data_IF_318957424814
#
_entry.id   IF_318957424814
#
_cell.length_a   1.000
_cell.length_b   1.000
_cell.length_c   1.000
_cell.angle_alpha   90.00
_cell.angle_beta   90.00
_cell.angle_gamma   90.00
#
_symmetry.space_group_name_H-M   'P 1'
#
loop_
_entity.id
_entity.type
_entity.pdbx_description
1 polymer ?
#
# COMPACT_ATOMS: atom_id res chain seq x y z
N UNK A 1 -36.01 -5.87 -20.74
CA UNK A 1 -35.09 -4.75 -20.73
C UNK A 1 -33.60 -5.37 -20.53
N UNK A 2 -33.04 -5.35 -21.46
CA UNK A 2 -31.76 -5.88 -20.79
C UNK A 2 -30.97 -5.11 -19.71
N UNK A 3 -30.65 -5.81 -18.87
CA UNK A 3 -29.90 -4.86 -17.78
C UNK A 3 -28.53 -4.58 -17.99
N UNK A 4 -28.21 -3.60 -17.78
CA UNK A 4 -26.94 -2.86 -18.16
C UNK A 4 -25.75 -4.00 -17.61
N UNK A 5 -24.77 -4.35 -17.79
CA UNK A 5 -23.57 -5.25 -16.99
C UNK A 5 -23.42 -4.74 -16.28
N UNK A 6 -23.35 -3.13 -15.50
CA UNK A 6 -23.16 -2.56 -14.16
C UNK A 6 -23.97 -3.06 -13.74
N UNK A 7 -25.57 -2.78 -13.98
CA UNK A 7 -27.10 -3.45 -13.20
C UNK A 7 -26.38 -4.86 -12.65
N UNK A 8 -26.24 -5.84 -13.42
CA UNK A 8 -26.09 -7.00 -13.13
C UNK A 8 -24.78 -7.44 -12.06
N UNK A 9 -23.69 -6.92 -12.29
CA UNK A 9 -22.65 -6.83 -11.54
C UNK A 9 -23.07 -6.56 -10.20
N UNK A 10 -23.66 -5.37 -9.83
CA UNK A 10 -24.03 -4.68 -8.42
C UNK A 10 -25.14 -5.70 -7.97
N UNK A 11 -25.98 -6.07 -8.84
CA UNK A 11 -27.53 -7.36 -8.31
C UNK A 11 -26.89 -8.37 -7.96
N UNK A 12 -25.37 -8.97 -8.70
CA UNK A 12 -24.58 -10.12 -8.12
C UNK A 12 -23.86 -9.93 -6.85
N UNK A 13 -23.66 -8.59 -6.79
CA UNK A 13 -22.60 -8.34 -5.50
C UNK A 13 -23.71 -7.95 -4.48
N UNK A 14 -24.90 -7.51 -4.64
CA UNK A 14 -26.11 -7.87 -3.39
C UNK A 14 -26.43 -8.85 -2.72
N UNK A 15 -26.73 -9.69 -4.04
CA UNK A 15 -27.21 -11.00 -3.45
C UNK A 15 -25.99 -11.80 -2.71
N UNK A 16 -25.06 -11.65 -3.15
CA UNK A 16 -23.62 -12.46 -2.50
C UNK A 16 -23.14 -11.42 -1.37
N UNK A 17 -23.09 -10.25 -0.77
CA UNK A 17 -22.38 -9.65 -0.27
C UNK A 17 -21.81 -10.49 1.01
N UNK A 18 -23.17 -11.23 1.93
CA UNK A 18 -22.49 -11.88 3.00
C UNK A 18 -21.57 -12.93 3.02
N UNK A 19 -21.54 -13.75 1.40
CA UNK A 19 -20.78 -14.90 1.26
C UNK A 19 -19.22 -13.59 0.80
N UNK A 20 -19.33 -12.64 0.24
CA UNK A 20 -17.96 -11.88 -0.21
C UNK A 20 -17.60 -11.13 1.66
N UNK A 21 -17.83 -10.73 2.58
CA UNK A 21 -17.57 -10.45 3.40
C UNK A 21 -17.13 -11.61 4.28
N UNK A 22 -17.71 -12.77 4.23
CA UNK A 22 -16.95 -14.34 5.32
C UNK A 22 -15.57 -14.20 4.69
N UNK A 23 -15.61 -14.25 3.14
CA UNK A 23 -14.78 -14.75 1.99
C UNK A 23 -13.28 -13.73 2.72
N UNK A 24 -13.61 -12.52 3.06
CA UNK A 24 -12.76 -11.37 3.06
C UNK A 24 -12.18 -11.87 4.58
N UNK A 25 -13.56 -12.08 5.45
CA UNK A 25 -12.82 -12.36 6.94
C UNK A 25 -12.06 -13.73 6.84
N UNK A 26 -12.11 -14.72 6.19
CA UNK A 26 -11.32 -15.80 6.33
C UNK A 26 -9.77 -15.22 5.40
N UNK A 27 -9.99 -14.36 4.18
CA UNK A 27 -8.93 -14.23 3.81
C UNK A 27 -7.69 -13.06 5.10
N UNK A 28 -8.54 -12.54 5.47
CA UNK A 28 -7.98 -11.49 6.28
C UNK A 28 -6.82 -12.68 7.74
N UNK A 29 -7.72 -12.84 8.35
CA UNK A 29 -7.53 -14.38 8.78
C UNK A 29 -6.17 -15.43 8.37
N UNK A 30 -6.42 -15.80 7.29
CA UNK A 30 -5.38 -16.73 6.79
C UNK A 30 -4.21 -16.08 6.73
N UNK A 31 -4.02 -14.30 5.98
CA UNK A 31 -3.28 -13.60 6.04
C UNK A 31 -2.24 -13.31 7.10
N UNK A 32 -3.22 -12.39 8.16
CA UNK A 32 -2.80 -12.14 9.11
C UNK A 32 -2.04 -13.60 10.32
N UNK A 33 -2.32 -15.37 10.05
CA UNK A 33 -1.36 -16.01 10.61
C UNK A 33 -0.61 -15.87 10.10
N UNK A 34 0.24 -15.27 9.61
CA UNK A 34 1.39 -15.78 9.05
C UNK A 34 2.48 -15.38 9.71
N UNK A 35 2.66 -15.15 10.82
CA UNK A 35 3.09 -14.32 12.07
C UNK A 35 4.59 -15.24 12.03
N UNK A 36 6.12 -14.75 11.75
CA UNK A 36 7.45 -15.44 11.88
C UNK A 36 7.85 -15.20 13.85
N UNK A 37 8.26 -15.98 13.80
CA UNK A 37 8.76 -16.27 15.50
C UNK A 37 9.70 -15.00 15.75
N UNK A 38 10.33 -13.90 15.36
CA UNK A 38 10.48 -12.52 15.66
C UNK A 38 9.41 -11.41 15.41
N UNK A 39 8.38 -11.76 15.84
CA UNK A 39 7.58 -10.55 15.87
C UNK A 39 6.56 -10.00 14.00
N UNK A 40 7.38 -10.57 12.86
CA UNK A 40 7.36 -10.21 11.92
C UNK A 40 6.11 -10.74 11.30
N UNK A 41 4.99 -10.29 10.36
CA UNK A 41 4.36 -10.82 9.39
C UNK A 41 4.88 -10.99 8.05
N UNK A 42 4.60 -12.19 7.62
CA UNK A 42 5.13 -11.87 6.29
C UNK A 42 3.72 -12.76 5.06
N UNK A 43 2.97 -11.35 4.74
CA UNK A 43 2.12 -11.83 4.19
C UNK A 43 2.06 -12.78 2.60
N UNK A 44 3.26 -12.79 2.21
CA UNK A 44 3.60 -12.96 0.82
C UNK A 44 3.13 -14.14 0.23
N UNK A 45 4.20 -15.33 1.17
CA UNK A 45 3.30 -16.50 0.71
C UNK A 45 2.16 -17.45 0.81
N UNK A 46 1.03 -16.62 1.82
CA UNK A 46 0.27 -17.18 1.67
C UNK A 46 -1.00 -16.27 0.65
N UNK A 47 -0.51 -14.47 0.07
CA UNK A 47 -0.97 -14.22 -0.68
C UNK A 47 -0.66 -14.53 -2.39
N UNK A 48 0.49 -15.27 -2.38
CA UNK A 48 1.19 -15.59 -3.25
C UNK A 48 0.01 -16.97 -4.05
N UNK A 49 -0.33 -17.69 -3.15
CA UNK A 49 -1.02 -19.06 -2.76
C UNK A 49 -2.62 -18.56 -3.54
N UNK A 50 -3.06 -17.53 -2.31
CA UNK A 50 -4.28 -17.05 -2.87
C UNK A 50 -4.55 -16.25 -4.30
N UNK A 51 -3.65 -15.90 -4.73
CA UNK A 51 -3.78 -15.18 -6.34
C UNK A 51 -3.75 -16.36 -7.33
N UNK A 52 -2.14 -17.23 -7.21
CA UNK A 52 -2.21 -18.42 -8.15
C UNK A 52 -3.88 -19.47 -8.31
N UNK A 53 -4.38 -19.41 -7.12
CA UNK A 53 -5.52 -20.12 -7.23
C UNK A 53 -6.65 -19.40 -7.75
N UNK A 54 -6.98 -17.84 -8.18
CA UNK A 54 -7.58 -17.14 -8.97
C UNK A 54 -6.67 -17.17 -10.20
N UNK A 55 -5.35 -18.01 -10.47
CA UNK A 55 -5.38 -17.62 -11.80
C UNK A 55 -3.69 -16.57 -12.68
N UNK A 56 -3.19 -15.60 -11.39
CA UNK A 56 -2.92 -14.94 -11.65
C UNK A 56 -1.24 -15.89 -11.44
N UNK A 57 -0.54 -15.36 -12.44
CA UNK A 57 1.17 -15.89 -12.45
C UNK A 57 1.72 -14.85 -11.67
N UNK A 58 2.36 -15.28 -10.45
CA UNK A 58 3.11 -14.43 -9.61
C UNK A 58 4.47 -14.74 -9.49
N UNK A 59 5.49 -13.68 -9.01
CA UNK A 59 6.76 -14.61 -8.48
C UNK A 59 6.90 -13.26 -7.45
N UNK A 60 8.44 -13.78 -6.62
CA UNK A 60 8.60 -12.36 -5.86
C UNK A 60 9.63 -11.76 -6.50
N UNK A 61 9.95 -10.64 -6.80
CA UNK A 61 11.08 -9.89 -7.14
C UNK A 61 12.18 -9.52 -6.21
N UNK A 62 11.53 -9.58 -4.93
CA UNK A 62 12.48 -9.33 -3.74
C UNK A 62 11.81 -10.03 -2.37
N UNK A 63 12.57 -10.01 -1.73
CA UNK A 63 11.80 -10.18 -0.11
C UNK A 63 10.80 -8.84 0.33
N UNK A 64 10.81 -7.65 -0.47
CA UNK A 64 9.88 -6.61 0.37
C UNK A 64 8.80 -6.27 -1.09
N UNK A 65 9.18 -6.92 -2.26
CA UNK A 65 8.48 -6.64 -3.37
C UNK A 65 7.40 -8.33 -4.21
N UNK A 66 6.40 -7.73 -3.92
CA UNK A 66 5.16 -9.13 -4.92
C UNK A 66 5.16 -8.53 -6.22
N UNK A 67 5.30 -9.21 -7.61
CA UNK A 67 4.58 -8.99 -8.44
C UNK A 67 3.61 -10.09 -8.92
N UNK A 68 2.33 -10.01 -9.62
CA UNK A 68 1.25 -10.70 -9.98
C UNK A 68 0.77 -9.82 -11.32
N UNK A 69 0.30 -11.25 -12.44
CA UNK A 69 -0.10 -10.29 -13.82
C UNK A 69 -1.24 -11.30 -13.74
N UNK A 70 -2.40 -10.92 -13.98
CA UNK A 70 -3.71 -11.23 -14.83
C UNK A 70 -3.98 -10.93 -16.10
N UNK A 71 -3.71 -11.61 -17.35
CA UNK A 71 -3.44 -12.13 -18.39
C UNK A 71 -5.15 -12.18 -18.78
N UNK A 72 -5.64 -11.24 -19.40
CA UNK A 72 -7.37 -11.44 -19.82
C UNK A 72 -7.27 -11.48 -20.62
N UNK A 73 -6.18 -10.75 -21.46
CA UNK A 73 -6.17 -10.84 -23.43
C UNK A 73 -7.55 -9.50 -23.69
N UNK A 74 -6.98 -8.62 -22.82
CA UNK A 74 -7.67 -7.45 -22.68
C UNK A 74 -7.30 -5.87 -23.48
N UNK A 75 -8.25 -5.36 -24.25
CA UNK A 75 -7.25 -4.17 -25.02
C UNK A 75 -6.73 -3.10 -24.03
N UNK A 76 -6.88 -3.24 -22.62
CA UNK A 76 -6.64 -2.21 -22.00
C UNK A 76 -5.95 -2.86 -20.53
N UNK A 77 -4.74 -2.31 -20.14
CA UNK A 77 -3.79 -3.24 -18.80
C UNK A 77 -3.68 -2.08 -17.70
N UNK A 78 -4.35 -2.44 -16.29
CA UNK A 78 -4.15 -1.35 -15.51
C UNK A 78 -2.88 -2.25 -14.45
N UNK A 79 -2.35 -1.02 -13.89
CA UNK A 79 -1.58 -1.54 -12.65
C UNK A 79 -2.24 -0.88 -11.34
N UNK A 80 -2.06 -2.52 -10.30
CA UNK A 80 -2.88 -2.03 -8.78
C UNK A 80 -1.53 -1.75 -8.23
N UNK A 81 -0.92 -0.93 -7.50
CA UNK A 81 0.14 -0.46 -6.65
C UNK A 81 -0.71 -0.65 -5.03
N UNK A 82 0.04 -1.24 -4.52
CA UNK A 82 -0.35 -1.66 -3.11
C UNK A 82 1.21 -1.12 -2.30
N UNK A 83 1.19 -0.13 -1.24
CA UNK A 83 2.25 0.72 -0.56
C UNK A 83 1.68 -0.05 0.42
N UNK A 84 2.51 -1.09 1.57
CA UNK A 84 2.52 -1.66 2.63
C UNK A 84 3.68 -1.58 3.78
N UNK A 85 3.12 -1.08 4.67
CA UNK A 85 4.16 -0.27 5.50
C UNK A 85 4.82 -2.07 6.36
N UNK A 86 6.20 -1.58 6.72
CA UNK A 86 6.79 -3.17 6.86
C UNK A 86 6.35 -3.83 8.18
N UNK A 87 5.77 -2.92 9.16
CA UNK A 87 5.89 -2.86 10.42
C UNK A 87 4.59 -2.72 11.11
N UNK A 88 3.82 -2.41 10.58
CA UNK A 88 2.33 -2.13 10.58
C UNK A 88 1.26 -2.96 9.54
N UNK A 89 0.61 -4.32 9.86
CA UNK A 89 0.04 -4.83 10.02
C UNK A 89 -1.62 -4.15 10.01
N UNK A 90 -2.28 -3.71 8.75
CA UNK A 90 -3.38 -2.90 8.92
C UNK A 90 -4.14 -3.64 8.50
N UNK A 91 -5.38 -4.14 8.98
CA UNK A 91 -6.84 -5.18 8.20
C UNK A 91 -6.77 -4.05 7.05
N UNK A 92 -7.09 -3.34 7.37
CA UNK A 92 -7.94 -2.20 6.06
C UNK A 92 -7.30 -2.47 4.67
N UNK A 93 -5.52 -2.32 4.99
CA UNK A 93 -4.85 -2.72 3.60
C UNK A 93 -4.74 -3.64 2.98
N UNK A 94 -5.35 -4.93 3.76
CA UNK A 94 -6.43 -6.29 3.32
C UNK A 94 -7.26 -6.16 2.44
N UNK A 95 -8.26 -5.68 3.28
CA UNK A 95 -9.78 -5.20 2.65
C UNK A 95 -9.75 -4.94 1.09
N UNK A 96 -8.57 -3.59 0.85
CA UNK A 96 -8.51 -3.36 -0.45
C UNK A 96 -8.27 -4.53 -1.61
N UNK A 97 -7.47 -5.16 -1.20
CA UNK A 97 -6.66 -6.32 -1.88
C UNK A 97 -7.72 -6.98 -1.94
N UNK A 98 -8.57 -7.61 -0.67
CA UNK A 98 -9.79 -8.61 -1.05
C UNK A 98 -10.82 -8.08 -1.85
N UNK A 99 -11.34 -6.84 -1.48
CA UNK A 99 -12.43 -6.11 -2.47
C UNK A 99 -12.06 -6.26 -4.43
N UNK A 100 -11.04 -6.19 -4.20
CA UNK A 100 -10.29 -6.17 -5.92
C UNK A 100 -10.25 -7.42 -5.90
N UNK A 101 -10.00 -8.53 -5.59
CA UNK A 101 -10.10 -10.08 -5.87
C UNK A 101 -11.46 -10.50 -6.25
N UNK A 102 -12.41 -9.79 -5.33
CA UNK A 102 -13.55 -10.18 -5.62
C UNK A 102 -14.40 -9.52 -6.53
N UNK A 103 -13.93 -8.37 -6.95
CA UNK A 103 -14.71 -7.45 -7.96
C UNK A 103 -13.92 -8.55 -9.39
N UNK A 104 -12.95 -9.23 -9.22
CA UNK A 104 -12.37 -10.30 -10.24
C UNK A 104 -12.78 -10.99 -10.30
N UNK A 105 -13.54 -11.92 -9.13
CA UNK A 105 -14.40 -12.95 -9.22
C UNK A 105 -15.94 -12.81 -9.81
N UNK A 106 -16.49 -11.83 -9.03
CA UNK A 106 -17.33 -11.13 -10.16
C UNK A 106 -17.69 -11.23 -11.19
N UNK A 107 -16.59 -10.59 -11.81
CA UNK A 107 -16.23 -10.53 -13.12
C UNK A 107 -16.65 -11.31 -14.16
N UNK A 108 -15.74 -12.72 -13.73
CA UNK A 108 -15.80 -13.45 -14.32
C UNK A 108 -16.78 -14.72 -14.18
N UNK A 109 -17.46 -14.65 -12.87
CA UNK A 109 -18.95 -15.27 -12.76
C UNK A 109 -20.05 -14.80 -13.87
N UNK A 110 -19.99 -13.28 -13.46
CA UNK A 110 -21.22 -12.55 -14.16
C UNK A 110 -21.02 -12.40 -15.89
N UNK A 111 -19.55 -12.29 -16.35
CA UNK A 111 -19.59 -11.70 -17.42
C UNK A 111 -18.78 -13.11 -18.34
N UNK A 112 -18.11 -14.43 -17.47
CA UNK A 112 -16.93 -14.73 -18.40
C UNK A 112 -15.93 -14.62 -18.27
N UNK A 113 -15.41 -13.20 -18.51
CA UNK A 113 -14.21 -12.96 -18.37
C UNK A 113 -13.64 -11.38 -17.64
N UNK A 114 -12.61 -11.10 -18.25
CA UNK A 114 -12.44 -9.66 -16.97
C UNK A 114 -12.18 -8.45 -17.82
N UNK A 115 -12.61 -7.23 -17.99
CA UNK A 115 -12.40 -6.44 -19.05
C UNK A 115 -10.95 -5.99 -19.12
N UNK A 116 -10.25 -6.58 -18.36
CA UNK A 116 -8.74 -5.29 -18.19
C UNK A 116 -7.49 -6.69 -17.45
N UNK A 117 -6.23 -6.55 -18.71
CA UNK A 117 -5.37 -7.16 -18.17
C UNK A 117 -4.60 -6.71 -16.64
N UNK A 118 -4.25 -6.92 -15.71
CA UNK A 118 -3.67 -6.12 -14.23
C UNK A 118 -2.36 -6.82 -14.44
N UNK A 119 -1.65 -5.72 -14.03
CA UNK A 119 -0.03 -5.74 -13.22
C UNK A 119 -0.68 -5.32 -11.83
N UNK A 120 -0.18 -6.47 -10.52
CA UNK A 120 -0.47 -5.92 -9.65
C UNK A 120 1.06 -6.04 -8.85
N UNK A 121 1.81 -5.03 -7.84
CA UNK A 121 2.55 -4.31 -7.36
C UNK A 121 2.63 -4.12 -6.26
N UNK A 122 3.09 -5.32 -5.03
CA UNK A 122 2.66 -5.41 -3.67
C UNK A 122 4.26 -4.91 -3.05
N UNK A 123 4.21 -3.85 -2.26
CA UNK A 123 6.07 -2.93 -1.96
C UNK A 123 5.88 -2.65 -0.47
N UNK A 124 6.37 -3.97 0.20
CA UNK A 124 7.00 -3.54 1.44
C UNK A 124 8.10 -2.87 1.92
N UNK A 125 8.93 -2.20 1.14
CA UNK A 125 10.09 -1.30 1.26
C UNK A 125 10.03 -0.02 1.77
N UNK A 126 10.67 0.28 2.63
CA UNK A 126 11.18 1.32 3.57
C UNK A 126 11.45 2.67 2.71
N UNK A 127 12.59 2.19 1.73
CA UNK A 127 12.46 3.20 0.39
C UNK A 127 11.82 3.12 -0.84
N UNK A 128 11.17 4.13 -0.58
CA UNK A 128 10.05 3.97 -2.10
C UNK A 128 10.73 4.79 -2.64
N UNK A 129 11.17 3.76 -4.04
CA UNK A 129 11.78 3.54 -5.14
C UNK A 129 10.89 3.99 -6.58
N UNK A 130 10.44 5.25 -6.75
CA UNK A 130 9.20 5.78 -7.39
C UNK A 130 9.75 5.47 -8.86
N UNK A 131 11.00 5.23 -9.17
CA UNK A 131 11.63 5.63 -10.26
C UNK A 131 11.01 4.72 -11.29
N UNK A 132 10.85 5.28 -13.14
CA UNK A 132 9.96 4.31 -14.03
C UNK A 132 10.94 3.35 -13.91
N UNK A 133 12.24 3.33 -14.34
CA UNK A 133 13.78 2.45 -14.52
C UNK A 133 13.29 1.49 -13.66
N UNK A 134 12.51 1.52 -12.38
CA UNK A 134 12.42 0.75 -11.06
C UNK A 134 10.96 -0.31 -11.50
N UNK A 135 9.99 0.10 -12.31
CA UNK A 135 9.54 -0.18 -12.84
C UNK A 135 9.66 -0.91 -13.95
N UNK A 136 10.01 -1.27 -15.20
CA UNK A 136 11.02 -2.05 -15.63
C UNK A 136 11.65 -2.84 -15.00
N UNK A 137 12.82 -2.63 -14.62
CA UNK A 137 13.55 -3.82 -13.71
C UNK A 137 12.62 -4.86 -12.70
N UNK A 138 11.58 -4.42 -12.13
CA UNK A 138 10.28 -5.48 -11.96
C UNK A 138 9.57 -5.80 -12.86
N UNK A 139 9.54 -6.05 -14.34
CA UNK A 139 9.53 -6.52 -15.13
C UNK A 139 7.76 -5.91 -15.16
N UNK A 140 7.67 -4.96 -14.92
CA UNK A 140 6.00 -4.20 -15.04
C UNK A 140 6.14 -3.55 -16.69
N UNK A 141 5.08 -3.85 -16.88
CA UNK A 141 5.35 -3.69 -18.84
C UNK A 141 4.37 -1.78 -19.23
N UNK A 142 4.05 -1.78 -20.05
CA UNK A 142 3.15 -0.64 -20.32
C UNK A 142 1.51 -0.84 -20.00
N UNK A 143 1.29 -0.18 -19.06
CA UNK A 143 -0.30 0.40 -18.89
C UNK A 143 -0.63 0.99 -18.98
N UNK A 144 -2.41 1.28 -19.15
CA UNK A 144 -3.33 2.58 -19.31
C UNK A 144 -3.57 3.57 -18.22
N UNK A 145 -3.16 2.56 -17.02
CA UNK A 145 -3.77 3.51 -15.67
C UNK A 145 -3.21 2.66 -14.42
N UNK A 146 -3.04 3.38 -13.01
CA UNK A 146 -2.40 2.74 -12.15
C UNK A 146 -3.50 3.10 -11.15
N UNK A 147 -3.71 2.27 -10.01
CA UNK A 147 -4.53 2.60 -8.80
C UNK A 147 -3.68 2.32 -8.02
N UNK A 148 -3.75 3.26 -7.07
CA UNK A 148 -3.05 3.12 -5.95
C UNK A 148 -3.38 2.88 -4.57
N UNK A 149 -3.55 1.84 -3.89
CA UNK A 149 -4.09 1.61 -2.61
C UNK A 149 -3.20 2.55 -1.51
N UNK A 150 -3.50 3.19 -0.89
CA UNK A 150 -3.15 3.92 -0.11
C UNK A 150 -4.17 4.04 1.65
N UNK A 151 -4.49 3.32 2.24
CA UNK A 151 -5.37 2.84 3.01
C UNK A 151 -5.47 4.10 4.47
N UNK A 152 -4.34 4.62 4.78
CA UNK A 152 -4.08 5.81 5.28
C UNK A 152 -4.54 7.24 5.09
N UNK A 153 -5.00 7.56 3.65
CA UNK A 153 -4.69 9.12 3.25
C UNK A 153 -6.42 9.32 2.88
N UNK A 154 -7.19 8.37 2.12
CA UNK A 154 -8.25 9.01 1.09
C UNK A 154 -9.41 8.24 2.27
N UNK A 155 -9.52 7.82 3.24
CA UNK A 155 -10.86 7.88 4.14
C UNK A 155 -11.50 8.82 3.86
N UNK A 156 -12.69 9.00 2.95
CA UNK A 156 -14.01 9.24 2.83
C UNK A 156 -14.32 11.24 3.54
N UNK A 157 -14.29 11.75 2.95
CA UNK A 157 -15.05 13.38 3.64
C UNK A 157 -15.87 12.67 5.07
N UNK A 158 -15.62 13.59 6.10
CA UNK A 158 -16.39 13.57 7.06
C UNK A 158 -18.18 13.13 6.70
N UNK A 159 -18.39 13.53 5.75
CA UNK A 159 -20.24 13.34 5.22
C UNK A 159 -20.15 11.75 4.71
N UNK A 160 -19.16 11.03 4.20
CA UNK A 160 -19.17 9.65 3.98
C UNK A 160 -19.30 10.01 2.56
N UNK A 161 -18.75 10.94 1.84
CA UNK A 161 -18.58 10.82 0.17
C UNK A 161 -17.26 10.49 -0.46
N UNK A 162 -16.84 9.26 -1.06
CA UNK A 162 -15.85 8.98 -1.33
C UNK A 162 -15.08 9.92 -2.71
N UNK A 163 -13.65 9.83 -1.87
CA UNK A 163 -12.62 10.71 -2.32
C UNK A 163 -11.55 9.85 -3.55
N UNK A 164 -11.72 10.40 -4.57
CA UNK A 164 -10.65 10.20 -5.85
C UNK A 164 -9.04 11.12 -5.11
N UNK A 165 -8.69 11.00 -5.18
CA UNK A 165 -7.08 11.46 -4.91
C UNK A 165 -6.14 11.30 -6.00
N UNK A 166 -5.34 12.53 -6.65
CA UNK A 166 -5.08 12.60 -7.55
C UNK A 166 -3.66 12.58 -7.98
N UNK A 167 -2.94 12.50 -6.65
CA UNK A 167 -1.67 13.23 -6.44
C UNK A 167 -1.25 13.43 -4.11
N UNK A 168 -0.28 13.08 -4.27
CA UNK A 168 0.00 13.70 -2.76
C UNK A 168 1.29 14.48 -2.71
N UNK A 169 1.57 14.97 -1.86
CA UNK A 169 2.79 15.99 -1.30
C UNK A 169 3.50 15.08 -1.09
N UNK A 170 4.78 15.76 -1.83
CA UNK A 170 6.48 15.45 -1.60
C UNK A 170 6.86 15.30 0.28
N UNK A 171 8.13 14.67 0.43
CA UNK A 171 7.99 15.02 2.00
C UNK A 171 10.03 14.71 1.71
N UNK A 172 10.59 16.30 2.61
CA UNK A 172 11.43 16.21 2.74
C UNK A 172 12.07 15.76 4.21
N UNK A 173 13.01 14.92 4.12
CA UNK A 173 13.30 14.21 5.81
C UNK A 173 14.70 14.38 6.00
N UNK A 174 15.27 15.23 6.88
CA UNK A 174 16.66 15.94 7.34
C UNK A 174 16.85 15.60 8.30
N UNK A 175 18.04 14.74 8.66
CA UNK A 175 18.85 14.81 10.21
C UNK A 175 19.77 16.21 10.41
N UNK A 176 19.53 16.26 11.44
CA UNK A 176 20.57 17.53 11.88
C UNK A 176 21.00 17.29 13.49
N UNK A 177 22.10 16.78 13.07
CA UNK A 177 23.20 16.30 14.17
C UNK A 177 24.45 17.74 14.86
N UNK A 178 24.30 17.83 16.05
CA UNK A 178 24.94 19.10 16.85
C UNK A 178 26.00 17.87 17.80
N UNK A 179 27.47 17.99 17.75
CA UNK A 179 28.17 17.41 18.62
C UNK A 179 28.90 19.04 19.06
N UNK A 180 29.18 19.13 20.85
CA UNK A 180 29.97 20.14 21.28
C UNK A 180 30.38 19.69 22.08
N UNK A 181 30.84 18.46 22.32
CA UNK A 181 32.08 18.00 22.86
C UNK A 181 32.20 16.64 22.70
N UNK A 182 33.52 15.71 23.02
CA UNK A 182 33.81 14.71 22.29
C UNK A 182 33.34 13.54 23.45
N UNK A 183 33.03 14.12 24.59
CA UNK A 183 32.28 12.70 25.98
C UNK A 183 31.54 13.94 26.60
N UNK A 184 30.62 12.99 27.44
CA UNK A 184 29.53 13.63 28.12
C UNK A 184 30.06 14.53 29.53
N UNK A 185 29.52 15.64 29.87
CA UNK A 185 29.69 16.94 30.57
C UNK A 185 28.72 16.81 31.77
N UNK A 186 29.33 16.88 32.83
CA UNK A 186 28.46 16.96 34.18
C UNK A 186 27.51 18.70 33.67
N UNK A 187 26.13 18.71 34.26
CA UNK A 187 25.17 19.66 33.87
C UNK A 187 25.59 20.69 34.79
N UNK A 188 26.44 20.63 35.95
CA UNK A 188 27.01 21.92 36.72
C UNK A 188 27.76 22.60 36.02
N UNK A 189 28.41 22.54 34.46
CA UNK A 189 29.36 23.73 34.04
C UNK A 189 28.21 24.09 33.08
N UNK A 190 27.12 24.01 32.63
CA UNK A 190 25.78 24.07 31.80
C UNK A 190 25.77 25.63 31.58
N UNK A 191 26.46 26.58 32.65
CA UNK A 191 26.15 27.67 32.11
C UNK A 191 27.96 28.64 31.46
N UNK A 192 28.89 27.51 31.14
CA UNK A 192 29.62 27.95 30.29
C UNK A 192 30.36 27.27 29.80
N UNK A 193 30.33 26.14 29.32
CA UNK A 193 30.50 24.61 27.76
C UNK A 193 29.28 24.69 26.87
N UNK A 194 29.64 25.16 25.58
CA UNK A 194 28.43 25.18 24.44
C UNK A 194 27.28 23.31 24.78
N UNK A 195 26.37 24.16 24.75
CA UNK A 195 25.43 22.70 25.35
C UNK A 195 24.89 22.17 23.70
N UNK A 196 24.62 21.29 23.04
CA UNK A 196 24.16 20.92 22.03
C UNK A 196 22.92 20.97 21.55
N UNK A 197 21.85 21.00 22.55
CA UNK A 197 20.74 20.72 22.88
C UNK A 197 19.96 22.02 22.53
N UNK A 198 20.60 23.15 23.14
CA UNK A 198 20.59 24.84 23.15
C UNK A 198 21.15 25.01 21.68
N UNK A 199 21.63 24.67 20.56
CA UNK A 199 22.36 24.58 19.76
C UNK A 199 21.33 24.14 18.78
N UNK A 200 20.78 23.10 18.91
CA UNK A 200 19.96 22.56 18.10
C UNK A 200 18.65 23.08 18.14
N UNK A 201 17.89 23.68 19.35
CA UNK A 201 17.11 24.31 19.56
C UNK A 201 17.22 25.74 18.73
N UNK A 202 17.63 26.77 19.03
CA UNK A 202 18.54 27.90 17.84
C UNK A 202 18.30 27.41 16.67
N UNK A 203 18.69 26.49 16.36
CA UNK A 203 18.68 26.06 14.95
C UNK A 203 17.82 25.85 14.19
N UNK A 204 16.93 24.83 15.26
CA UNK A 204 15.31 24.81 14.75
C UNK A 204 14.20 25.88 15.06
N UNK A 205 14.74 26.80 15.73
CA UNK A 205 14.43 27.70 15.97
C UNK A 205 14.18 29.11 14.39
N UNK A 206 15.17 28.56 13.97
CA UNK A 206 15.33 29.53 12.35
C UNK A 206 15.19 28.86 10.79
N UNK A 207 14.21 27.43 11.18
CA UNK A 207 13.67 26.92 10.50
C UNK A 207 11.63 27.01 10.33
N UNK A 208 11.45 27.42 11.18
CA UNK A 208 10.46 27.88 11.09
C UNK A 208 9.82 28.96 12.31
N UNK A 209 9.07 29.86 12.31
CA UNK A 209 8.12 30.83 13.35
C UNK A 209 7.18 30.84 13.60
N UNK A 210 6.69 31.86 14.54
CA UNK A 210 5.40 31.74 14.82
C UNK A 210 4.10 32.32 13.56
N UNK A 211 4.68 32.73 12.99
CA UNK A 211 4.06 33.35 11.58
C UNK A 211 3.89 32.34 10.52
N UNK A 212 4.30 31.08 10.71
CA UNK A 212 3.92 30.22 9.34
C UNK A 212 3.59 28.72 10.89
#
# INVERSE_FOLDING_TARGET
MVLSIRAKLLDYTDEHLASYIELWNQLTKQLSAGTKLDGSQDLFPTLTSILQQRGLQNHLLSKQLLYAELRAQAPRRLLFYHDQKPDTFNVQELADIAALLSALDIYKIVQGFVPVDIQWLIDKSETKHYAEESLQEWGVTQFDGCICSHAAETGWESDGTPTLARGTKGRLSVELEVQTASTAIDSMHGGVVPDALWRLLWALGTLKNVHE
#
